data_IF_610220325967
#
_entry.id   IF_610220325967
#
_cell.length_a   1.000
_cell.length_b   1.000
_cell.length_c   1.000
_cell.angle_alpha   90.00
_cell.angle_beta   90.00
_cell.angle_gamma   90.00
#
_symmetry.space_group_name_H-M   'P 1'
#
loop_
_entity.id
_entity.type
_entity.pdbx_description
1 polymer ?
#
# COMPACT_ATOMS: atom_id res chain seq x y z
N UNK A 1 -3.24 14.74 -20.72
CA UNK A 1 -3.09 13.26 -21.66
C UNK A 1 -3.92 12.35 -20.84
N UNK A 2 -5.15 11.86 -21.65
CA UNK A 2 -5.90 10.75 -21.11
C UNK A 2 -5.04 9.22 -21.31
N UNK A 3 -4.35 9.10 -19.75
CA UNK A 3 -3.46 7.70 -20.15
C UNK A 3 -4.82 6.84 -19.65
N UNK A 4 -4.74 5.70 -20.33
CA UNK A 4 -5.85 4.70 -19.97
C UNK A 4 -5.00 4.33 -18.40
N UNK A 5 -5.66 4.61 -17.42
CA UNK A 5 -5.53 3.77 -15.91
C UNK A 5 -5.79 2.04 -16.20
N UNK A 6 -4.21 1.18 -16.55
CA UNK A 6 -4.07 -0.19 -16.84
C UNK A 6 -3.68 -0.55 -15.61
N UNK A 7 -4.61 -1.23 -15.36
CA UNK A 7 -5.17 -2.65 -14.17
C UNK A 7 -5.35 -1.67 -12.94
N UNK A 8 -6.23 -1.68 -12.06
CA UNK A 8 -6.69 -1.49 -10.61
C UNK A 8 -6.98 -2.91 -9.92
N UNK A 9 -5.83 -3.06 -9.07
CA UNK A 9 -5.49 -4.56 -8.17
C UNK A 9 -6.63 -3.92 -6.79
N UNK A 10 -7.87 -4.47 -7.36
CA UNK A 10 -8.74 -5.37 -6.13
C UNK A 10 -8.37 -6.37 -5.68
N UNK A 11 -8.03 -6.52 -4.35
CA UNK A 11 -7.80 -7.39 -3.56
C UNK A 11 -9.14 -8.11 -3.23
N UNK A 12 -9.40 -8.97 -3.75
CA UNK A 12 -11.14 -9.56 -3.65
C UNK A 12 -10.75 -11.05 -4.32
N UNK A 13 -10.68 -11.89 -3.28
CA UNK A 13 -11.24 -13.31 -3.26
C UNK A 13 -12.43 -13.76 -3.17
N UNK A 14 -13.43 -12.88 -3.90
CA UNK A 14 -15.07 -12.90 -3.66
C UNK A 14 -15.36 -11.59 -4.44
N UNK A 15 -15.01 -11.48 -6.17
CA UNK A 15 -15.68 -10.78 -6.65
C UNK A 15 -16.63 -11.95 -7.48
N UNK A 16 -17.82 -12.23 -7.27
CA UNK A 16 -19.07 -12.94 -7.63
C UNK A 16 -19.62 -12.58 -8.49
N UNK A 17 -18.92 -12.53 -9.98
CA UNK A 17 -19.09 -11.82 -11.45
C UNK A 17 -18.38 -12.70 -12.57
N UNK A 18 -18.68 -12.34 -13.53
CA UNK A 18 -17.93 -12.81 -14.83
C UNK A 18 -16.59 -12.65 -14.80
N UNK A 19 -15.65 -12.85 -15.24
CA UNK A 19 -14.29 -12.18 -15.40
C UNK A 19 -14.48 -11.72 -16.54
N UNK A 20 -14.23 -10.17 -16.39
CA UNK A 20 -13.78 -9.51 -17.55
C UNK A 20 -11.87 -9.24 -17.63
N UNK A 21 -11.72 -9.52 -18.92
CA UNK A 21 -10.51 -9.62 -19.27
C UNK A 21 -9.49 -10.93 -19.69
N UNK A 22 -7.90 -10.78 -19.29
CA UNK A 22 -6.97 -11.91 -19.37
C UNK A 22 -7.35 -12.27 -18.17
N UNK A 23 -7.16 -13.72 -17.90
CA UNK A 23 -7.24 -14.79 -17.09
C UNK A 23 -5.80 -15.54 -16.93
N UNK A 24 -5.13 -15.20 -16.09
CA UNK A 24 -4.10 -16.27 -16.29
C UNK A 24 -3.39 -17.24 -15.02
N UNK A 25 -3.17 -18.60 -15.08
CA UNK A 25 -3.32 -19.26 -13.85
C UNK A 25 -1.49 -19.24 -13.55
N UNK A 26 -1.38 -19.33 -12.28
CA UNK A 26 -0.27 -19.16 -11.74
C UNK A 26 0.13 -20.12 -10.70
N UNK A 27 1.22 -20.93 -10.24
CA UNK A 27 1.63 -22.29 -9.09
C UNK A 27 1.02 -21.55 -8.06
N UNK A 28 1.43 -20.61 -7.60
CA UNK A 28 0.95 -20.51 -6.26
C UNK A 28 0.57 -19.15 -5.69
N UNK A 29 -0.03 -18.94 -4.30
CA UNK A 29 -0.06 -17.55 -4.14
C UNK A 29 0.78 -15.97 -4.29
N UNK A 30 2.36 -16.69 -3.69
CA UNK A 30 3.13 -15.22 -3.87
C UNK A 30 3.30 -14.91 -5.57
N UNK A 31 3.09 -16.34 -6.45
CA UNK A 31 3.47 -15.87 -7.86
C UNK A 31 1.81 -15.00 -8.15
N UNK A 32 1.00 -15.14 -7.42
CA UNK A 32 -0.33 -14.43 -7.92
C UNK A 32 -0.10 -12.91 -7.21
N UNK A 33 0.61 -12.76 -6.12
CA UNK A 33 0.86 -11.49 -5.64
C UNK A 33 1.74 -10.48 -6.39
N UNK A 34 3.28 -11.53 -6.50
CA UNK A 34 4.02 -10.70 -7.72
C UNK A 34 3.50 -10.29 -9.04
N UNK A 35 3.18 -11.04 -9.53
CA UNK A 35 2.42 -10.80 -11.11
C UNK A 35 1.43 -9.55 -10.78
N UNK A 36 0.25 -9.74 -9.92
CA UNK A 36 -0.21 -8.75 -9.90
C UNK A 36 0.14 -7.92 -9.48
N UNK A 37 1.09 -7.60 -8.91
CA UNK A 37 1.73 -6.44 -8.41
C UNK A 37 2.65 -5.68 -9.47
N UNK A 38 3.18 -6.91 -10.52
CA UNK A 38 3.80 -6.12 -11.73
C UNK A 38 2.88 -5.52 -12.49
N UNK A 39 1.80 -5.86 -12.87
CA UNK A 39 0.92 -5.43 -14.12
C UNK A 39 0.19 -4.76 -13.55
N UNK A 40 0.03 -3.68 -12.11
CA UNK A 40 -1.12 -2.88 -11.74
C UNK A 40 -0.06 -2.01 -11.79
N UNK A 41 -0.52 -0.59 -11.99
CA UNK A 41 -0.63 1.22 -11.80
C UNK A 41 -0.12 1.29 -10.53
N UNK A 42 -1.52 0.88 -9.92
CA UNK A 42 -2.27 1.44 -8.10
C UNK A 42 -2.72 0.13 -7.94
N UNK A 43 -3.17 0.41 -6.16
CA UNK A 43 -3.83 -1.01 -5.32
C UNK A 43 -5.09 -0.37 -4.90
N UNK A 44 -6.11 -0.74 -4.67
CA UNK A 44 -7.08 0.18 -4.18
C UNK A 44 -7.53 -1.57 -3.04
N UNK A 45 -7.94 -0.92 -2.00
CA UNK A 45 -8.42 -2.32 -0.89
C UNK A 45 -10.02 -1.58 -0.69
N UNK A 46 -11.09 -2.62 -1.06
CA UNK A 46 -12.19 -2.48 -0.58
C UNK A 46 -12.61 -3.52 0.49
N UNK A 47 -13.82 -2.56 1.44
CA UNK A 47 -14.10 -3.30 2.80
C UNK A 47 -13.91 -5.27 2.63
N UNK A 48 -13.34 -5.57 3.34
CA UNK A 48 -13.21 -6.96 3.51
C UNK A 48 -12.09 -7.47 4.61
N UNK A 49 -12.05 -8.79 4.36
CA UNK A 49 -11.72 -9.71 5.51
C UNK A 49 -9.90 -9.67 5.78
N UNK A 50 -9.80 -11.08 6.64
CA UNK A 50 -8.54 -11.02 7.26
C UNK A 50 -7.43 -11.17 5.19
N UNK A 51 -7.93 -11.29 4.18
CA UNK A 51 -7.10 -11.64 2.74
C UNK A 51 -7.37 -10.44 2.64
N UNK A 52 -7.91 -9.77 2.55
CA UNK A 52 -7.74 -8.30 2.07
C UNK A 52 -6.69 -7.27 2.66
N UNK A 53 -7.18 -7.34 4.01
CA UNK A 53 -5.82 -6.86 5.46
C UNK A 53 -4.77 -7.46 4.93
N UNK A 54 -4.45 -8.57 5.21
CA UNK A 54 -2.96 -9.46 5.18
C UNK A 54 -2.45 -8.77 3.33
N UNK A 55 -3.25 -8.81 2.22
CA UNK A 55 -2.25 -8.18 0.80
C UNK A 55 -2.21 -6.47 0.93
N UNK A 56 -3.09 -5.99 1.96
CA UNK A 56 -3.23 -4.40 2.35
C UNK A 56 -1.63 -4.34 2.62
N UNK A 57 -1.41 -4.83 3.69
CA UNK A 57 -0.01 -4.62 4.34
C UNK A 57 1.06 -5.10 4.29
N UNK A 58 1.03 -6.11 3.34
CA UNK A 58 1.94 -6.50 2.29
C UNK A 58 2.76 -5.37 1.33
N UNK A 59 1.71 -4.80 0.80
CA UNK A 59 1.86 -3.50 -0.15
C UNK A 59 2.33 -2.24 0.30
N UNK A 60 1.80 -2.17 1.52
CA UNK A 60 2.58 -0.88 2.35
C UNK A 60 3.95 -1.62 2.66
N UNK A 61 4.05 -2.68 2.81
CA UNK A 61 5.41 -3.05 3.46
C UNK A 61 6.52 -2.94 2.86
N UNK A 62 5.83 -3.82 0.87
CA UNK A 62 6.89 -3.10 0.00
C UNK A 62 7.31 -1.55 -0.36
N UNK A 63 5.68 -0.97 -0.53
CA UNK A 63 6.55 0.66 -0.40
C UNK A 63 7.10 1.31 0.17
N UNK A 64 7.24 0.59 1.77
CA UNK A 64 7.99 1.26 3.31
C UNK A 64 9.65 0.71 2.53
N UNK A 65 9.67 -0.03 2.21
CA UNK A 65 10.66 -1.12 1.74
C UNK A 65 11.92 -0.32 0.42
N UNK A 66 10.94 0.95 -0.59
CA UNK A 66 11.55 1.09 -1.50
C UNK A 66 11.10 -0.10 -3.20
N UNK A 67 10.77 -1.12 -2.63
CA UNK A 67 10.08 -2.39 -3.79
C UNK A 67 8.89 -1.59 -4.93
N UNK A 68 8.38 -0.73 -4.49
CA UNK A 68 7.59 -0.32 -5.75
C UNK A 68 7.60 1.12 -4.49
N UNK A 69 6.97 2.22 -5.95
CA UNK A 69 6.57 3.34 -5.45
C UNK A 69 5.02 3.74 -6.12
N UNK A 70 4.05 2.35 -6.07
CA UNK A 70 2.59 2.67 -7.02
C UNK A 70 1.61 3.53 -5.74
N UNK A 71 0.90 3.96 -6.29
CA UNK A 71 0.22 4.45 -5.11
C UNK A 71 -1.26 3.73 -4.61
N UNK A 72 -1.11 3.35 -2.85
CA UNK A 72 -1.78 2.56 -2.33
C UNK A 72 -3.07 3.17 -2.02
N UNK A 73 -4.19 2.57 -2.71
CA UNK A 73 -5.90 3.34 -2.01
C UNK A 73 -6.72 2.42 -0.79
N UNK A 74 -7.21 2.75 0.11
CA UNK A 74 -8.81 2.50 0.57
C UNK A 74 -9.68 3.19 0.34
N UNK A 75 -10.42 2.38 -0.53
CA UNK A 75 -11.76 2.82 -0.62
C UNK A 75 -13.21 2.58 0.96
N UNK A 76 -13.36 3.81 1.52
CA UNK A 76 -13.32 3.95 3.45
C UNK A 76 -15.06 4.05 3.20
N UNK A 77 -15.73 2.76 2.96
CA UNK A 77 -16.98 3.46 2.35
C UNK A 77 -17.71 3.18 3.83
N UNK A 78 -19.04 4.05 4.37
CA UNK A 78 -19.20 3.79 5.70
C UNK A 78 -18.47 3.69 6.96
N UNK A 79 -17.03 4.36 6.56
CA UNK A 79 -15.79 4.35 7.89
C UNK A 79 -15.38 3.22 8.02
N UNK A 80 -15.53 1.85 7.32
CA UNK A 80 -15.31 0.67 7.55
C UNK A 80 -13.73 0.67 7.88
N UNK A 81 -12.60 1.52 7.66
CA UNK A 81 -11.61 1.77 7.75
C UNK A 81 -11.25 2.47 8.96
N UNK A 82 -12.13 3.56 9.36
CA UNK A 82 -12.02 4.17 10.44
C UNK A 82 -10.95 3.56 11.73
N UNK A 83 -10.80 2.32 11.81
CA UNK A 83 -10.50 1.49 13.35
C UNK A 83 -8.93 1.42 12.58
N UNK A 84 -8.80 0.74 11.60
CA UNK A 84 -7.16 0.44 10.81
C UNK A 84 -6.60 2.05 10.81
N UNK A 85 -7.58 3.06 10.23
CA UNK A 85 -6.53 4.61 10.37
C UNK A 85 -6.20 4.57 11.44
N UNK A 86 -6.88 5.06 12.54
CA UNK A 86 -6.63 5.05 14.07
C UNK A 86 -5.53 4.43 14.45
N UNK A 87 -5.54 3.00 14.12
CA UNK A 87 -4.42 2.19 14.50
C UNK A 87 -3.20 2.52 14.09
N UNK A 88 -3.18 3.02 12.63
CA UNK A 88 -1.88 3.03 11.97
C UNK A 88 -1.57 4.84 12.78
N UNK A 89 -2.30 5.76 12.86
CA UNK A 89 -2.23 6.79 13.30
C UNK A 89 -1.34 6.72 14.94
N UNK A 90 -1.86 5.42 15.10
CA UNK A 90 -1.41 5.62 16.82
C UNK A 90 0.26 4.70 16.58
N UNK A 91 0.21 4.22 15.77
CA UNK A 91 1.36 3.58 15.53
C UNK A 91 2.66 4.44 15.18
N UNK A 92 2.12 5.62 14.78
CA UNK A 92 2.90 6.92 14.48
C UNK A 92 3.39 7.43 15.64
N UNK A 93 2.26 7.74 16.41
CA UNK A 93 2.48 8.15 17.56
C UNK A 93 3.24 7.85 18.02
N UNK A 94 3.44 6.52 18.55
CA UNK A 94 3.94 5.51 19.38
C UNK A 94 5.38 5.40 18.98
N UNK A 95 5.94 5.33 17.85
CA UNK A 95 7.16 5.35 16.68
C UNK A 95 7.40 4.29 16.24
N UNK A 96 6.39 3.57 15.88
CA UNK A 96 6.62 2.23 15.13
C UNK A 96 6.93 2.38 13.92
N UNK A 97 5.52 3.46 13.27
CA UNK A 97 5.44 3.62 11.92
C UNK A 97 6.47 5.48 11.21
N UNK A 98 6.92 5.46 10.70
CA UNK A 98 7.67 6.76 10.38
C UNK A 98 7.06 7.55 9.70
N UNK A 99 6.12 8.98 10.02
CA UNK A 99 5.63 10.01 9.74
C UNK A 99 5.25 9.79 8.10
N UNK A 100 6.20 9.73 7.38
CA UNK A 100 6.35 9.43 5.95
C UNK A 100 5.85 7.99 5.70
N UNK A 101 6.19 7.13 6.24
CA UNK A 101 5.59 6.16 5.97
C UNK A 101 3.86 5.82 5.84
N UNK A 102 3.31 6.69 7.03
CA UNK A 102 1.81 7.09 6.74
C UNK A 102 1.32 7.52 5.83
N UNK A 103 2.04 8.52 4.83
CA UNK A 103 1.79 8.98 3.55
C UNK A 103 1.55 7.50 2.63
N UNK A 104 2.18 6.55 2.84
CA UNK A 104 2.37 5.40 1.73
C UNK A 104 0.79 5.23 1.21
N UNK A 105 -0.09 5.35 1.78
CA UNK A 105 -1.71 5.26 1.46
C UNK A 105 -2.33 6.48 1.39
N UNK A 106 -3.79 6.44 0.76
CA UNK A 106 -4.71 7.55 1.06
C UNK A 106 -6.34 6.91 0.94
N UNK A 107 -6.34 7.59 1.78
CA UNK A 107 -8.15 7.07 1.88
C UNK A 107 -8.79 7.71 1.76
N UNK A 108 -10.45 7.04 0.82
CA UNK A 108 -11.37 8.50 0.55
C UNK A 108 -12.93 7.85 0.91
N UNK A 109 -14.31 8.01 1.13
CA UNK A 109 -15.39 7.42 1.28
C UNK A 109 -15.99 6.94 -0.05
N UNK A 110 -15.55 7.86 -1.11
CA UNK A 110 -15.91 7.63 -2.62
C UNK A 110 -15.08 7.14 -3.60
N UNK A 111 -15.39 6.38 -4.52
CA UNK A 111 -14.48 5.72 -5.58
C UNK A 111 -13.68 7.42 -6.62
N UNK A 112 -14.54 8.17 -6.43
CA UNK A 112 -14.03 9.40 -7.53
C UNK A 112 -13.71 10.04 -6.80
N UNK A 113 -13.74 10.32 -5.62
CA UNK A 113 -12.48 11.14 -4.47
C UNK A 113 -11.12 10.20 -4.21
N UNK A 114 -11.55 8.67 -4.11
CA UNK A 114 -9.98 8.08 -3.86
C UNK A 114 -9.59 8.14 -5.57
N UNK A 115 -9.87 7.81 -6.45
CA UNK A 115 -9.21 8.08 -7.89
C UNK A 115 -8.16 9.75 -8.07
N UNK A 116 -8.96 10.28 -7.74
CA UNK A 116 -8.41 11.81 -7.82
C UNK A 116 -7.10 12.03 -6.77
N UNK A 117 -7.24 11.25 -5.67
CA UNK A 117 -6.15 11.21 -5.11
C UNK A 117 -5.23 10.53 -4.74
N UNK A 118 -5.60 8.97 -5.55
CA UNK A 118 -4.36 8.29 -6.74
C UNK A 118 -3.74 9.09 -7.01
N UNK A 119 -4.21 9.61 -8.31
CA UNK A 119 -3.98 10.47 -9.48
C UNK A 119 -2.64 11.69 -9.06
N UNK A 120 -3.08 12.21 -7.78
CA UNK A 120 -2.32 13.11 -7.58
C UNK A 120 -1.36 12.96 -6.24
N UNK A 121 -1.41 11.68 -6.25
CA UNK A 121 -0.13 10.78 -5.46
C UNK A 121 0.97 11.06 -5.86
N UNK A 122 1.85 12.09 -5.33
CA UNK A 122 3.28 11.62 -5.24
C UNK A 122 4.45 10.71 -4.29
N UNK A 123 5.07 9.99 -4.13
CA UNK A 123 6.01 8.82 -3.29
C UNK A 123 6.86 10.07 -2.78
N UNK A 124 6.91 10.14 -1.83
CA UNK A 124 7.54 11.24 -0.42
C UNK A 124 8.94 10.27 -0.29
N UNK A 125 10.13 10.47 -0.92
CA UNK A 125 11.25 10.23 -1.20
C UNK A 125 12.12 9.75 0.22
N UNK A 126 11.96 9.87 1.21
CA UNK A 126 13.13 8.83 2.03
C UNK A 126 12.51 7.57 2.40
N UNK A 127 13.34 7.25 1.59
CA UNK A 127 13.70 5.70 1.79
C UNK A 127 14.37 5.05 2.96
N UNK A 128 13.64 4.44 3.91
CA UNK A 128 14.32 3.47 5.06
C UNK A 128 14.87 2.64 4.64
N UNK A 129 14.75 2.11 3.19
CA UNK A 129 15.95 1.15 3.20
C UNK A 129 16.61 1.28 2.36
N UNK A 130 16.80 2.60 1.50
CA UNK A 130 18.25 3.26 1.42
C UNK A 130 19.35 3.18 2.22
N UNK A 131 19.48 2.40 2.85
CA UNK A 131 20.83 2.14 4.01
C UNK A 131 21.04 1.58 4.73
N UNK A 132 19.78 0.20 4.19
CA UNK A 132 19.92 -1.26 4.88
C UNK A 132 20.82 -1.79 3.98
N UNK A 133 22.03 -1.76 4.21
CA UNK A 133 23.17 -2.72 3.50
C UNK A 133 23.42 -4.18 4.05
N UNK A 134 22.92 -5.26 3.72
CA UNK A 134 22.75 -6.13 4.04
C UNK A 134 24.32 -7.39 4.67
N UNK A 135 25.67 -6.45 3.93
CA UNK A 135 26.93 -7.08 3.93
C UNK A 135 27.45 -6.30 5.15
N UNK A 136 27.28 -5.31 6.25
CA UNK A 136 28.15 -4.74 7.31
C UNK A 136 27.34 -4.68 8.63
N UNK A 137 28.17 -5.74 9.36
CA UNK A 137 27.49 -5.95 10.66
C UNK A 137 27.88 -4.49 11.44
N UNK A 138 28.43 -3.18 11.22
CA UNK A 138 28.12 -1.88 11.88
C UNK A 138 26.58 -1.42 11.31
N UNK A 139 26.02 -1.56 12.14
CA UNK A 139 24.36 -0.49 12.54
C UNK A 139 24.56 0.42 12.52
N UNK A 140 25.09 1.52 11.60
CA UNK A 140 24.80 2.58 11.29
C UNK A 140 23.00 2.78 10.98
N UNK A 141 22.62 3.35 12.53
CA UNK A 141 21.07 3.82 11.94
C UNK A 141 20.99 4.55 11.63
N UNK A 142 19.56 4.44 10.30
CA UNK A 142 19.57 5.78 9.68
C UNK A 142 18.77 7.23 10.40
N UNK A 143 19.67 8.09 9.85
CA UNK A 143 19.22 9.73 11.32
C UNK A 143 17.88 8.83 11.41
N UNK A 144 17.40 8.96 12.38
CA UNK A 144 15.92 8.71 13.40
C UNK A 144 15.24 9.72 12.48
N UNK A 145 14.39 9.05 11.77
CA UNK A 145 12.75 10.10 11.88
C UNK A 145 12.83 10.84 12.65
N UNK A 146 12.84 12.05 12.92
CA UNK A 146 13.11 12.84 14.44
C UNK A 146 11.98 12.47 15.43
N UNK A 147 12.12 11.11 15.84
CA UNK A 147 11.04 10.96 16.54
C UNK A 147 11.29 12.17 17.67
N UNK A 148 10.30 12.51 18.25
CA UNK A 148 10.16 14.09 19.04
C UNK A 148 9.92 12.87 20.26
N UNK A 149 11.24 12.52 21.23
CA UNK A 149 11.08 11.89 22.79
C UNK A 149 10.33 12.98 23.19
N UNK A 150 9.37 12.25 24.28
CA UNK A 150 8.54 13.35 25.15
C UNK A 150 9.11 12.43 26.61
#
# INVERSE_FOLDING_TARGET
>A
MCGEAKFLVVWIDLITGETVGEVKAVADMHQRKAEMAKHSDAFIALPGGYGTLEELLEVIAWAQLGIHDKPVGLLNVDGYYNSLLTFIDKAVEEGFVCPNARQIFVSAPTAKELMNKLEEYSPSQENIASKLNWEKEELEYPPKCQIPLR
#
